data_IF_054463559601
#
_entry.id   IF_054463559601
#
_cell.length_a   1.000
_cell.length_b   1.000
_cell.length_c   1.000
_cell.angle_alpha   90.00
_cell.angle_beta   90.00
_cell.angle_gamma   90.00
#
_symmetry.space_group_name_H-M   'P 1'
#
loop_
_entity.id
_entity.type
_entity.pdbx_description
1 polymer ?
#
# COMPACT_ATOMS: atom_id res chain seq x y z
N UNK A 1 15.76 9.36 9.94
CA UNK A 1 16.59 9.92 10.91
C UNK A 1 16.37 11.19 11.41
N UNK A 2 16.26 11.89 12.60
CA UNK A 2 16.05 13.29 13.42
C UNK A 2 17.03 14.46 12.51
N UNK A 3 17.44 14.23 11.83
CA UNK A 3 18.90 14.97 10.89
C UNK A 3 17.98 15.75 9.99
N UNK A 4 17.39 16.90 10.47
CA UNK A 4 16.98 17.88 9.40
C UNK A 4 17.81 18.44 8.06
N UNK A 5 18.77 18.25 7.75
CA UNK A 5 19.57 18.56 6.71
C UNK A 5 20.62 17.48 6.03
N UNK A 6 19.91 16.14 6.67
CA UNK A 6 20.98 15.03 6.25
C UNK A 6 20.90 14.78 4.80
N UNK A 7 19.46 15.22 3.93
CA UNK A 7 19.29 14.71 2.25
C UNK A 7 19.32 16.32 1.26
N UNK A 8 19.32 17.48 2.50
CA UNK A 8 19.55 18.52 1.85
C UNK A 8 21.09 18.81 1.04
N UNK A 9 20.96 19.62 -0.37
CA UNK A 9 22.38 19.90 -0.55
C UNK A 9 23.40 20.56 -0.05
N UNK A 10 24.58 20.19 -0.22
CA UNK A 10 25.66 20.97 0.37
C UNK A 10 25.53 22.27 0.34
N UNK A 11 25.47 22.69 -0.98
CA UNK A 11 25.33 24.11 -1.31
C UNK A 11 23.99 25.04 -0.27
N UNK A 12 22.92 24.57 -0.21
CA UNK A 12 21.95 24.59 1.13
C UNK A 12 22.15 24.53 2.65
N UNK A 13 23.73 23.79 2.70
CA UNK A 13 23.70 23.92 4.36
C UNK A 13 23.41 22.78 4.49
N UNK A 14 23.59 21.92 3.73
CA UNK A 14 22.94 20.39 4.31
C UNK A 14 23.94 19.62 4.23
N UNK A 15 23.96 18.52 4.23
CA UNK A 15 25.07 17.19 4.98
C UNK A 15 25.41 16.82 2.97
N UNK A 16 24.31 16.73 2.28
CA UNK A 16 24.62 16.03 1.01
C UNK A 16 24.36 15.02 0.22
N UNK A 17 23.29 14.12 1.57
CA UNK A 17 23.00 12.73 1.01
C UNK A 17 21.93 12.72 -0.38
N UNK A 18 21.80 12.05 -0.44
CA UNK A 18 20.87 11.99 -1.86
C UNK A 18 19.08 11.39 -1.11
N UNK A 19 19.60 10.88 0.03
CA UNK A 19 17.92 10.07 0.37
C UNK A 19 18.46 9.75 2.04
N UNK A 20 17.37 9.67 2.61
CA UNK A 20 17.50 9.25 4.21
C UNK A 20 16.60 8.91 3.94
N UNK A 21 16.63 7.72 5.29
CA UNK A 21 15.43 6.95 5.57
C UNK A 21 13.65 7.44 6.34
N UNK A 22 12.79 7.10 6.14
CA UNK A 22 11.89 7.79 6.64
C UNK A 22 11.02 7.11 8.10
N UNK A 23 12.00 6.68 8.95
CA UNK A 23 11.65 6.31 10.13
C UNK A 23 10.71 5.93 10.91
N UNK A 24 10.01 7.48 10.25
CA UNK A 24 8.56 7.54 11.36
C UNK A 24 7.54 7.01 10.86
N UNK A 25 7.80 6.50 9.57
CA UNK A 25 6.88 5.17 8.79
C UNK A 25 6.73 3.95 9.49
N UNK A 26 7.70 3.22 9.67
CA UNK A 26 7.39 2.24 10.19
C UNK A 26 7.29 2.30 12.00
N UNK A 27 7.45 3.08 12.74
CA UNK A 27 6.91 3.45 13.77
C UNK A 27 5.30 3.59 14.26
N UNK A 28 4.93 4.30 12.59
CA UNK A 28 3.64 4.84 12.74
C UNK A 28 2.54 3.93 12.76
N UNK A 29 2.87 2.60 11.77
CA UNK A 29 2.06 1.51 11.13
C UNK A 29 2.78 0.75 12.68
N UNK A 30 3.62 0.01 13.54
CA UNK A 30 3.57 -0.73 14.46
C UNK A 30 2.53 0.16 15.61
N UNK A 31 2.82 1.39 15.88
CA UNK A 31 1.96 2.08 16.66
C UNK A 31 0.40 2.07 16.64
N UNK A 32 0.00 2.45 14.99
CA UNK A 32 -1.49 2.19 15.06
C UNK A 32 -2.26 0.72 15.04
N UNK A 33 -1.11 -0.66 14.47
CA UNK A 33 -1.61 -2.07 14.72
C UNK A 33 -1.18 -2.57 16.09
N UNK A 34 -0.43 -1.86 16.82
CA UNK A 34 -0.87 -2.19 18.15
C UNK A 34 -1.56 -1.70 18.91
N UNK A 35 -1.97 -0.39 19.10
CA UNK A 35 -2.88 0.33 20.13
C UNK A 35 -3.86 0.86 19.60
N UNK A 36 -4.37 1.11 18.09
CA UNK A 36 -5.54 0.88 17.47
C UNK A 36 -6.36 -0.05 17.28
N UNK A 37 -7.71 -0.43 17.39
CA UNK A 37 -8.72 -1.28 16.46
C UNK A 37 -8.72 -0.52 15.19
N UNK A 38 -9.16 -1.93 14.20
CA UNK A 38 -8.96 -1.70 13.07
C UNK A 38 -10.37 0.13 12.87
N UNK A 39 -11.56 0.00 13.75
CA UNK A 39 -12.44 0.79 13.43
C UNK A 39 -11.73 2.10 13.83
N UNK A 40 -10.95 2.19 14.22
CA UNK A 40 -10.59 3.72 15.10
C UNK A 40 -9.42 4.36 13.72
N UNK A 41 -8.78 3.25 12.65
CA UNK A 41 -7.83 3.82 11.29
C UNK A 41 -8.32 4.85 11.16
N UNK A 42 -7.81 6.43 10.81
CA UNK A 42 -8.05 7.15 10.01
C UNK A 42 -7.35 7.76 8.81
N UNK A 43 -7.95 7.26 7.59
CA UNK A 43 -7.21 7.61 6.70
C UNK A 43 -6.65 9.12 6.45
N UNK A 44 -7.13 10.13 7.09
CA UNK A 44 -6.65 11.10 7.14
C UNK A 44 -5.20 11.67 7.75
N UNK A 45 -5.01 10.68 8.66
CA UNK A 45 -3.59 10.76 9.63
C UNK A 45 -2.65 9.70 8.95
N UNK A 46 -3.36 8.24 8.59
CA UNK A 46 -2.32 7.93 7.58
C UNK A 46 -1.58 8.33 6.64
N UNK A 47 -2.54 9.28 5.51
CA UNK A 47 -2.06 10.26 4.15
C UNK A 47 -1.04 10.83 4.85
N UNK A 48 -1.72 11.65 6.29
CA UNK A 48 -1.01 12.79 6.80
C UNK A 48 0.67 12.22 6.63
N UNK A 49 0.89 11.02 7.69
CA UNK A 49 2.18 10.82 8.03
C UNK A 49 2.94 10.16 6.94
N UNK A 50 2.38 9.42 5.73
CA UNK A 50 3.17 9.10 5.04
C UNK A 50 3.59 9.98 4.06
N UNK A 51 2.82 11.41 3.75
CA UNK A 51 3.13 12.56 3.29
C UNK A 51 3.92 13.50 3.92
N UNK A 52 4.12 13.81 4.94
CA UNK A 52 4.42 14.76 5.78
C UNK A 52 5.82 14.51 6.02
N UNK A 53 6.24 15.91 4.70
CA UNK A 53 8.03 15.57 4.54
C UNK A 53 8.38 16.67 4.09
N UNK A 54 9.56 17.13 3.93
CA UNK A 54 9.99 18.72 3.43
C UNK A 54 10.42 18.44 1.77
N UNK A 55 9.44 19.15 1.21
CA UNK A 55 9.49 19.34 -0.44
C UNK A 55 11.22 19.07 -0.52
N UNK A 56 12.40 19.61 -0.42
CA UNK A 56 13.80 19.29 -0.45
C UNK A 56 14.16 17.83 0.11
N UNK A 57 13.44 17.48 0.84
CA UNK A 57 14.34 15.98 0.98
C UNK A 57 13.80 15.04 0.23
N UNK A 58 14.40 13.90 -0.37
CA UNK A 58 13.96 12.89 -1.06
C UNK A 58 14.38 11.63 0.25
N UNK A 59 13.24 10.67 0.50
CA UNK A 59 13.19 9.81 1.74
C UNK A 59 12.95 8.26 0.92
N UNK A 60 13.64 7.60 1.75
CA UNK A 60 13.71 6.07 1.30
C UNK A 60 12.35 5.54 2.67
N UNK A 61 11.04 5.58 2.22
CA UNK A 61 10.12 5.03 2.49
C UNK A 61 9.48 3.05 2.70
N UNK A 62 9.54 2.93 3.93
CA UNK A 62 9.15 1.79 4.18
C UNK A 62 7.96 1.06 5.48
N UNK A 63 7.49 0.21 4.96
CA UNK A 63 6.45 -0.30 6.36
C UNK A 63 6.88 -0.89 7.63
N UNK A 64 7.79 -1.46 7.09
CA UNK A 64 9.03 -1.93 8.60
C UNK A 64 10.58 -2.19 7.66
N UNK A 65 11.42 -2.87 8.52
CA UNK A 65 12.89 -3.10 8.58
C UNK A 65 13.50 -4.39 9.47
N UNK A 66 14.56 -4.81 9.44
CA UNK A 66 15.18 -5.33 10.39
C UNK A 66 14.90 -4.79 11.56
N UNK A 67 15.22 -3.18 12.12
CA UNK A 67 14.70 -2.82 13.56
C UNK A 67 13.41 -2.87 14.19
N UNK A 68 12.48 -3.45 13.57
CA UNK A 68 11.09 -2.80 14.00
C UNK A 68 10.97 -4.86 14.49
N UNK A 69 11.84 -5.76 13.39
CA UNK A 69 11.80 -6.63 13.75
C UNK A 69 12.61 -7.76 14.74
N UNK A 70 13.48 -6.86 15.04
CA UNK A 70 14.90 -7.47 15.67
C UNK A 70 14.88 -6.70 17.11
N UNK A 71 14.65 -5.76 17.21
CA UNK A 71 14.76 -4.90 18.24
C UNK A 71 13.85 -4.49 18.85
N UNK A 72 12.57 -4.39 18.62
CA UNK A 72 11.93 -3.71 19.77
C UNK A 72 10.09 -4.44 19.83
N UNK A 73 10.40 -5.75 18.68
CA UNK A 73 8.45 -5.79 18.30
C UNK A 73 8.92 -7.26 17.37
N UNK A 74 7.60 -7.41 16.80
CA UNK A 74 7.29 -8.69 15.46
C UNK A 74 7.20 -7.81 14.68
N UNK A 75 7.49 -8.30 13.49
CA UNK A 75 7.07 -7.83 12.42
C UNK A 75 5.21 -7.59 12.18
N UNK A 76 5.17 -6.99 10.87
CA UNK A 76 3.72 -6.42 10.66
C UNK A 76 2.77 -7.60 10.72
N UNK A 77 3.33 -8.57 9.64
CA UNK A 77 2.28 -9.72 9.96
C UNK A 77 2.03 -10.25 10.83
N UNK A 78 3.34 -10.75 11.40
CA UNK A 78 3.17 -11.76 12.63
C UNK A 78 2.10 -10.73 13.88
N UNK A 79 2.25 -9.79 13.72
CA UNK A 79 1.24 -8.52 14.49
C UNK A 79 -0.15 -8.79 14.43
N UNK A 80 -0.51 -8.73 13.00
CA UNK A 80 -1.71 -9.11 12.44
C UNK A 80 -2.49 -10.13 12.56
N UNK A 81 -1.92 -11.53 12.07
CA UNK A 81 -2.11 -12.53 12.31
C UNK A 81 -1.63 -13.29 13.91
N UNK A 82 -0.42 -13.17 14.25
CA UNK A 82 0.04 -13.69 15.59
C UNK A 82 0.26 -15.21 15.31
N UNK A 83 -0.18 -15.97 16.25
CA UNK A 83 0.20 -17.51 16.13
C UNK A 83 -0.95 -18.20 15.51
N UNK A 84 -2.09 -17.69 14.89
CA UNK A 84 -2.90 -17.81 13.53
C UNK A 84 -1.82 -18.61 12.64
N UNK A 85 -0.64 -17.71 12.37
CA UNK A 85 -0.50 -17.72 10.92
C UNK A 85 0.95 -18.72 11.03
N UNK A 86 1.06 -19.76 12.13
CA UNK A 86 1.32 -21.34 12.38
C UNK A 86 0.41 -22.70 11.64
N UNK A 87 -0.79 -22.02 12.07
CA UNK A 87 -2.04 -23.07 12.07
C UNK A 87 -3.34 -22.92 10.68
N UNK A 88 -3.05 -21.57 10.18
CA UNK A 88 -3.86 -21.50 9.68
C UNK A 88 -3.57 -20.55 7.90
N UNK A 89 -2.69 -20.86 7.57
CA UNK A 89 -2.07 -20.29 6.31
C UNK A 89 -2.33 -21.40 5.47
N UNK A 90 -2.75 -22.67 5.79
CA UNK A 90 -3.32 -23.23 4.13
C UNK A 90 -4.33 -22.76 3.41
N UNK A 91 -3.67 -22.65 2.09
CA UNK A 91 -5.10 -22.33 1.24
C UNK A 91 -6.45 -23.39 1.27
N UNK A 92 -7.70 -22.26 1.38
CA UNK A 92 -8.56 -22.88 1.86
C UNK A 92 -9.19 -23.36 3.28
N UNK A 93 -8.10 -23.08 4.22
CA UNK A 93 -8.74 -23.04 5.21
C UNK A 93 -8.87 -21.04 5.25
N UNK A 94 -10.23 -20.87 5.67
CA UNK A 94 -10.97 -19.80 6.32
C UNK A 94 -11.02 -19.22 7.66
N UNK A 95 -10.03 -18.56 7.74
CA UNK A 95 -9.40 -18.26 8.92
C UNK A 95 -9.89 -16.32 9.26
N UNK A 96 -10.67 -15.71 9.86
CA UNK A 96 -10.82 -14.84 10.33
C UNK A 96 -9.95 -13.70 10.22
N UNK A 97 -8.87 -14.38 11.39
CA UNK A 97 -7.86 -13.38 11.55
C UNK A 97 -6.84 -13.69 10.65
N UNK A 98 -6.94 -14.85 10.25
CA UNK A 98 -5.44 -14.52 9.02
C UNK A 98 -6.08 -13.72 7.20
N UNK A 99 -6.97 -14.16 7.49
CA UNK A 99 -7.80 -12.94 6.34
C UNK A 99 -7.79 -11.80 5.86
N UNK A 100 -7.88 -10.96 7.85
CA UNK A 100 -8.01 -9.55 8.10
C UNK A 100 -6.54 -9.38 7.71
N UNK A 101 -6.05 -9.88 8.54
CA UNK A 101 -4.38 -9.66 8.59
C UNK A 101 -3.37 -9.85 7.37
N UNK A 102 -3.82 -10.48 5.78
CA UNK A 102 -3.12 -10.39 5.04
C UNK A 102 -3.96 -9.31 3.76
N UNK A 103 -5.14 -8.90 4.65
CA UNK A 103 -6.00 -7.85 3.73
C UNK A 103 -5.26 -6.47 3.81
N UNK A 104 -4.55 -6.16 5.74
CA UNK A 104 -4.28 -5.53 6.02
C UNK A 104 -2.75 -5.15 5.58
N UNK A 105 -2.17 -6.07 5.53
CA UNK A 105 -0.59 -6.45 5.35
C UNK A 105 -0.62 -5.96 3.78
N UNK A 106 -1.27 -6.56 2.80
CA UNK A 106 -1.22 -5.90 1.34
C UNK A 106 -1.54 -4.45 1.28
N UNK A 107 -2.92 -3.93 1.78
CA UNK A 107 -2.98 -2.71 1.85
C UNK A 107 -2.12 -1.48 2.48
N UNK A 108 -1.13 -1.99 3.87
CA UNK A 108 -0.29 -1.16 4.20
C UNK A 108 0.98 -0.94 3.67
N UNK A 109 1.42 -1.75 3.09
CA UNK A 109 2.47 -2.25 1.74
C UNK A 109 2.07 -1.59 0.40
N UNK A 110 1.26 -1.30 -0.07
CA UNK A 110 0.82 -0.60 -1.24
C UNK A 110 0.66 0.90 -0.67
N UNK A 111 0.02 1.32 0.39
CA UNK A 111 0.01 3.04 0.15
C UNK A 111 1.55 3.59 0.81
N UNK A 112 1.45 2.68 1.56
CA UNK A 112 3.49 3.00 1.92
C UNK A 112 4.00 3.23 0.59
N UNK A 113 4.13 2.39 -0.32
CA UNK A 113 4.70 2.54 -1.40
C UNK A 113 4.62 3.67 -2.22
N UNK A 114 2.93 3.39 -2.74
CA UNK A 114 2.71 4.55 -3.32
C UNK A 114 2.68 5.88 -2.97
N UNK A 115 3.16 6.14 -1.69
CA UNK A 115 3.41 7.70 -1.53
C UNK A 115 4.47 8.03 -1.35
N UNK A 116 5.51 7.35 -2.10
CA UNK A 116 7.29 7.64 -1.53
C UNK A 116 7.29 8.60 -2.30
N UNK A 117 8.30 9.42 -1.74
CA UNK A 117 9.54 10.68 -2.61
C UNK A 117 10.28 10.33 -3.21
N UNK A 118 11.04 9.04 -3.08
CA UNK A 118 12.49 8.73 -3.48
C UNK A 118 12.74 7.30 -3.69
N UNK A 119 13.20 6.13 -2.29
CA UNK A 119 12.90 5.16 -2.33
C UNK A 119 11.88 4.05 -1.76
N UNK A 120 11.57 3.24 -2.16
CA UNK A 120 10.84 2.14 -1.02
C UNK A 120 11.63 1.35 -0.99
N UNK A 121 12.23 0.88 0.66
CA UNK A 121 12.87 -0.43 1.20
C UNK A 121 11.51 -1.80 1.29
N UNK A 122 12.18 -2.90 1.19
CA UNK A 122 11.59 -4.11 1.30
C UNK A 122 12.61 -5.02 1.82
N UNK A 123 11.95 -4.79 2.93
CA UNK A 123 13.12 -5.93 4.15
C UNK A 123 13.02 -7.47 3.57
N UNK A 124 13.69 -8.26 2.93
CA UNK A 124 13.91 -9.51 2.67
C UNK A 124 12.73 -10.50 3.66
N UNK A 125 11.93 -11.52 3.10
CA UNK A 125 10.46 -12.49 3.55
C UNK A 125 9.70 -11.38 4.19
N UNK A 126 10.06 -10.25 4.11
CA UNK A 126 8.50 -9.33 4.56
C UNK A 126 7.26 -9.07 4.12
N UNK A 127 7.85 -8.94 2.77
CA UNK A 127 6.89 -9.34 1.77
C UNK A 127 5.82 -10.01 1.18
N UNK A 128 6.25 -11.19 1.49
CA UNK A 128 5.15 -12.56 1.86
C UNK A 128 4.84 -12.88 2.64
N UNK A 129 5.31 -11.81 3.99
CA UNK A 129 4.99 -12.49 5.47
C UNK A 129 5.32 -13.63 5.69
N UNK A 130 7.11 -13.57 6.02
CA UNK A 130 7.55 -15.17 6.73
C UNK A 130 7.17 -14.96 7.88
N UNK A 131 6.77 -15.93 8.46
CA UNK A 131 6.23 -16.32 9.91
C UNK A 131 7.15 -16.79 11.03
N UNK A 132 8.10 -16.54 10.93
CA UNK A 132 9.30 -16.02 11.79
C UNK A 132 9.60 -14.92 12.14
N UNK A 133 10.35 -14.74 13.48
CA UNK A 133 11.07 -13.47 13.66
C UNK A 133 12.56 -13.56 13.41
N UNK A 134 12.61 -12.44 12.84
CA UNK A 134 14.60 -12.63 13.01
C UNK A 134 15.32 -12.35 13.72
N UNK A 135 16.61 -13.12 14.21
CA UNK A 135 17.68 -13.08 15.42
C UNK A 135 18.73 -12.98 14.74
N UNK A 136 19.80 -12.36 15.04
CA UNK A 136 21.33 -12.28 14.78
C UNK A 136 21.89 -13.17 15.35
N UNK A 137 22.97 -14.02 14.71
CA UNK A 137 23.86 -14.66 15.91
C UNK A 137 24.14 -14.20 16.67
N UNK A 138 24.55 -14.27 18.23
CA UNK A 138 24.83 -13.52 19.33
C UNK A 138 24.69 -14.75 20.39
N UNK A 139 25.59 -13.97 21.34
CA UNK A 139 26.16 -15.13 22.28
C UNK A 139 24.83 -15.84 23.37
N UNK A 140 24.25 -15.04 23.02
CA UNK A 140 22.23 -15.39 24.00
C UNK A 140 21.57 -16.45 23.04
N UNK A 141 21.85 -17.25 21.43
CA UNK A 141 21.57 -18.11 20.75
C UNK A 141 22.08 -19.17 20.42
N UNK A 142 24.30 -18.67 21.17
CA UNK A 142 24.98 -19.79 20.78
C UNK A 142 25.45 -19.63 19.35
N UNK A 143 25.42 -18.34 18.76
CA UNK A 143 25.69 -17.53 17.73
C UNK A 143 24.85 -18.23 16.63
N UNK A 144 23.53 -18.72 16.52
CA UNK A 144 23.15 -19.44 15.88
C UNK A 144 22.34 -18.58 14.25
N UNK A 145 22.67 -19.32 13.45
CA UNK A 145 22.28 -18.74 12.02
C UNK A 145 20.37 -19.22 12.07
N UNK A 146 19.80 -20.07 12.63
CA UNK A 146 18.75 -20.61 12.65
C UNK A 146 17.60 -19.48 12.30
N UNK A 147 17.55 -18.19 13.18
CA UNK A 147 16.30 -17.91 13.02
C UNK A 147 17.12 -16.09 12.18
N UNK A 148 18.36 -16.13 11.17
CA UNK A 148 18.67 -15.37 10.31
C UNK A 148 18.40 -15.54 9.18
N UNK A 149 17.85 -16.49 8.71
CA UNK A 149 17.61 -17.15 7.34
C UNK A 149 15.75 -16.88 7.63
N UNK A 150 15.39 -16.53 5.92
CA UNK A 150 14.33 -16.64 5.63
C UNK A 150 14.01 -18.45 5.00
N UNK A 151 12.50 -18.52 4.99
CA UNK A 151 12.28 -19.92 4.88
C UNK A 151 11.83 -20.02 3.80
N UNK A 152 12.60 -19.55 2.51
CA UNK A 152 11.74 -19.09 0.77
C UNK A 152 10.98 -20.66 0.41
N UNK A 153 11.32 -21.24 0.93
CA UNK A 153 10.47 -22.72 0.18
C UNK A 153 9.23 -22.84 0.78
N UNK A 154 8.46 -21.70 1.33
CA UNK A 154 7.35 -21.39 2.09
C UNK A 154 6.71 -20.99 1.07
N UNK A 155 6.99 -19.77 0.00
CA UNK A 155 6.50 -19.48 -0.82
C UNK A 155 6.01 -20.02 -2.16
N UNK A 156 6.76 -21.23 -2.87
CA UNK A 156 7.12 -21.55 -3.35
C UNK A 156 5.88 -22.63 -3.19
N UNK A 157 5.32 -22.97 -1.99
CA UNK A 157 4.46 -24.04 -2.36
C UNK A 157 3.18 -23.77 -2.09
N UNK A 158 2.35 -24.51 -3.25
CA UNK A 158 1.17 -23.92 -3.83
C UNK A 158 -0.41 -24.39 -2.58
N UNK A 159 0.08 -25.07 -1.44
CA UNK A 159 -0.55 -25.05 -0.61
C UNK A 159 -0.56 -24.41 0.26
N UNK A 160 -0.10 -23.35 0.78
CA UNK A 160 -0.14 -22.13 1.31
C UNK A 160 -0.22 -20.83 0.84
N UNK A 161 -0.72 -19.75 1.49
CA UNK A 161 -1.39 -18.55 1.23
C UNK A 161 -0.43 -17.23 1.21
N UNK A 162 1.25 -17.57 1.58
CA UNK A 162 2.47 -17.04 1.76
C UNK A 162 2.56 -16.65 0.04
N UNK A 163 2.39 -17.17 -0.73
CA UNK A 163 2.34 -17.23 -2.17
C UNK A 163 1.35 -15.51 -3.06
N UNK A 164 0.57 -15.68 -2.28
CA UNK A 164 -0.66 -14.87 -2.59
C UNK A 164 -0.30 -13.15 -1.59
N UNK A 165 0.47 -13.06 -0.97
CA UNK A 165 1.29 -12.35 -0.32
C UNK A 165 2.92 -12.04 -1.25
N UNK A 166 3.09 -12.71 -1.34
CA UNK A 166 4.13 -12.20 -2.93
C UNK A 166 4.07 -12.18 -3.66
N UNK A 167 2.91 -12.51 -4.41
CA UNK A 167 2.86 -12.23 -5.70
C UNK A 167 1.83 -11.02 -5.82
N UNK A 168 1.19 -10.47 -4.54
CA UNK A 168 0.76 -8.99 -4.41
C UNK A 168 1.37 -8.07 -4.40
N UNK A 169 3.00 -8.34 -3.29
CA UNK A 169 4.10 -7.50 -3.58
C UNK A 169 4.24 -7.31 -5.10
N UNK A 170 5.13 -8.25 -5.45
CA UNK A 170 5.75 -8.96 -6.82
C UNK A 170 4.77 -7.29 -7.63
N UNK A 171 3.42 -7.77 -7.95
CA UNK A 171 2.95 -7.22 -8.84
C UNK A 171 2.70 -5.48 -8.73
N UNK A 172 2.72 -5.03 -7.43
CA UNK A 172 2.15 -3.58 -7.48
C UNK A 172 3.69 -2.73 -7.15
N UNK A 173 4.57 -3.63 -7.18
CA UNK A 173 6.04 -2.87 -7.07
C UNK A 173 6.27 -3.06 -8.58
N UNK A 174 6.16 -3.96 -9.60
CA UNK A 174 6.31 -4.08 -11.19
C UNK A 174 5.23 -2.77 -11.89
N UNK A 175 4.07 -2.71 -11.13
CA UNK A 175 2.95 -1.69 -11.85
C UNK A 175 3.27 -0.30 -11.47
N UNK A 176 4.25 -0.36 -10.27
CA UNK A 176 4.86 1.52 -9.80
C UNK A 176 5.90 1.71 -10.61
N UNK A 177 6.53 0.55 -10.88
CA UNK A 177 8.03 0.87 -11.78
C UNK A 177 7.62 0.75 -13.03
N UNK A 178 7.01 -0.10 -13.82
CA UNK A 178 6.50 0.05 -15.41
C UNK A 178 5.78 1.46 -15.46
N UNK A 179 4.70 2.11 -14.51
CA UNK A 179 4.21 3.21 -14.95
C UNK A 179 5.10 4.40 -14.18
N UNK A 180 6.15 4.76 -14.03
CA UNK A 180 6.52 5.48 -13.56
C UNK A 180 6.49 6.29 -12.58
N UNK A 181 5.69 5.44 -11.75
CA UNK A 181 4.70 5.93 -10.82
C UNK A 181 6.07 7.11 -9.80
N UNK A 182 6.96 6.41 -9.22
CA UNK A 182 8.09 6.32 -8.22
C UNK A 182 8.28 7.96 -8.38
N UNK A 183 8.35 8.04 -10.01
CA UNK A 183 8.64 9.69 -10.11
C UNK A 183 7.76 10.73 -10.54
N UNK A 184 6.56 9.89 -10.66
CA UNK A 184 5.36 10.84 -10.71
C UNK A 184 4.95 11.70 -9.28
N UNK A 185 5.29 13.49 -9.29
CA UNK A 185 5.02 14.00 -8.77
C UNK A 185 3.85 15.45 -8.71
N UNK A 186 3.33 16.16 -8.15
CA UNK A 186 2.92 15.85 -6.96
C UNK A 186 2.17 14.34 -6.64
N UNK A 187 1.70 14.27 -5.32
CA UNK A 187 0.66 13.27 -5.09
C UNK A 187 -0.95 14.22 -4.55
N UNK A 188 -1.58 14.17 -5.39
CA UNK A 188 -2.88 14.50 -5.35
C UNK A 188 -4.01 13.93 -4.12
N UNK A 189 -3.78 14.56 -3.02
CA UNK A 189 -4.95 13.76 -2.02
C UNK A 189 -6.55 14.55 -3.11
N UNK A 190 -7.34 13.64 -3.69
CA UNK A 190 -8.70 13.10 -4.00
C UNK A 190 -9.76 12.74 -2.77
N UNK A 191 -9.63 12.70 -1.42
CA UNK A 191 -10.47 11.72 -0.83
C UNK A 191 -9.90 11.37 0.53
N UNK A 192 -10.12 11.62 1.61
CA UNK A 192 -9.89 10.90 3.00
C UNK A 192 -11.22 11.43 3.92
N UNK A 193 -12.27 10.41 4.11
CA UNK A 193 -13.40 10.54 4.63
C UNK A 193 -13.13 9.72 6.17
N UNK A 194 -12.64 9.63 7.25
CA UNK A 194 -12.55 9.27 8.34
C UNK A 194 -13.71 8.21 8.80
N UNK A 195 -14.60 9.40 8.60
CA UNK A 195 -15.73 7.97 9.21
C UNK A 195 -16.14 6.67 8.38
N UNK A 196 -15.68 7.09 7.09
CA UNK A 196 -15.75 5.84 6.61
C UNK A 196 -14.82 5.38 5.85
N UNK A 197 -13.84 5.37 6.58
CA UNK A 197 -12.81 5.36 6.42
C UNK A 197 -12.16 4.86 5.42
N UNK A 198 -11.92 5.81 4.36
CA UNK A 198 -11.85 5.50 3.10
C UNK A 198 -10.87 6.90 2.31
N UNK A 199 -9.66 6.42 1.86
CA UNK A 199 -8.59 7.12 1.45
C UNK A 199 -8.49 7.24 -0.33
N UNK A 200 -8.47 8.30 -0.74
CA UNK A 200 -8.16 8.29 -2.03
C UNK A 200 -7.34 9.04 -2.92
N UNK A 201 -6.13 8.86 -3.97
CA UNK A 201 -4.99 9.58 -4.07
C UNK A 201 -5.02 9.29 -5.51
N UNK A 202 -4.87 10.24 -6.06
CA UNK A 202 -3.92 10.55 -7.42
C UNK A 202 -2.44 10.54 -7.98
N UNK A 203 -1.97 9.47 -8.56
CA UNK A 203 -0.49 9.74 -8.73
C UNK A 203 0.00 9.82 -10.04
N UNK A 204 0.64 10.68 -11.03
CA UNK A 204 0.60 10.53 -12.11
C UNK A 204 -1.02 10.16 -12.60
N UNK A 205 -0.98 8.79 -13.74
CA UNK A 205 -2.02 8.15 -14.12
C UNK A 205 -2.76 7.42 -12.92
N UNK A 206 -2.04 7.02 -11.85
CA UNK A 206 -2.73 6.26 -11.18
C UNK A 206 -3.79 6.40 -10.47
N UNK A 207 -4.73 6.05 -9.66
CA UNK A 207 -5.38 6.78 -9.17
C UNK A 207 -5.51 5.55 -7.56
N UNK A 208 -5.08 5.77 -6.65
CA UNK A 208 -5.04 4.76 -5.26
C UNK A 208 -6.46 4.90 -4.31
N UNK A 209 -7.21 3.83 -4.32
CA UNK A 209 -7.97 3.80 -3.66
C UNK A 209 -8.02 2.66 -2.61
N UNK A 210 -8.54 3.03 -0.90
CA UNK A 210 -7.97 2.19 0.08
C UNK A 210 -9.63 2.32 0.65
N UNK A 211 -10.52 1.53 0.91
CA UNK A 211 -11.44 1.03 2.19
C UNK A 211 -10.82 0.31 3.21
N UNK A 212 -10.14 1.02 4.29
CA UNK A 212 -9.69 0.33 5.68
C UNK A 212 -10.98 -0.15 6.08
N UNK A 213 -11.94 -0.06 5.83
CA UNK A 213 -13.46 -0.23 7.10
C UNK A 213 -13.63 -1.47 7.27
N UNK A 214 -13.17 -2.35 8.57
CA UNK A 214 -12.90 -3.66 8.44
C UNK A 214 -14.54 -4.28 8.39
N UNK A 215 -16.21 -3.53 7.94
CA UNK A 215 -17.01 -4.64 8.31
C UNK A 215 -17.80 -3.63 6.70
N UNK A 216 -18.13 -2.66 6.91
CA UNK A 216 -18.73 -2.09 5.83
C UNK A 216 -18.23 -1.88 4.11
N UNK A 217 -18.82 -2.21 3.45
CA UNK A 217 -18.46 -2.64 1.86
C UNK A 217 -19.42 -1.24 1.17
N UNK A 218 -18.94 -0.43 0.44
CA UNK A 218 -19.69 1.05 -0.13
C UNK A 218 -20.17 0.35 -1.91
N UNK A 219 -21.52 0.29 -2.48
CA UNK A 219 -22.10 -0.15 -3.36
C UNK A 219 -21.58 0.70 -4.52
N UNK A 220 -21.73 1.90 -4.05
CA UNK A 220 -21.74 3.15 -5.14
C UNK A 220 -21.02 4.28 -4.35
N UNK A 221 -19.84 4.08 -3.88
CA UNK A 221 -18.95 4.72 -3.17
C UNK A 221 -18.62 6.20 -4.49
N UNK A 222 -19.12 7.55 -4.14
CA UNK A 222 -18.66 8.73 -5.25
C UNK A 222 -17.33 9.11 -4.45
N UNK A 223 -16.23 8.91 -5.36
CA UNK A 223 -14.91 10.07 -5.08
C UNK A 223 -14.57 11.14 -6.10
N UNK A 224 -14.67 12.15 -5.73
CA UNK A 224 -13.96 13.26 -6.90
C UNK A 224 -12.96 13.33 -7.67
N UNK A 225 -13.19 12.87 -8.81
CA UNK A 225 -11.34 12.20 -9.47
C UNK A 225 -11.64 13.39 -10.79
N UNK A 226 -10.33 13.43 -11.94
CA UNK A 226 -10.60 14.05 -13.21
C UNK A 226 -11.28 13.21 -14.10
N UNK A 227 -11.83 14.22 -14.56
CA UNK A 227 -12.96 13.93 -15.75
C UNK A 227 -12.21 12.62 -16.25
N UNK A 228 -13.10 11.96 -16.84
CA UNK A 228 -12.32 10.99 -17.72
C UNK A 228 -12.75 9.38 -17.43
N UNK A 229 -11.98 8.01 -18.65
CA UNK A 229 -12.57 6.77 -18.18
C UNK A 229 -11.83 6.25 -17.37
N UNK A 230 -11.52 5.11 -16.66
CA UNK A 230 -10.46 4.46 -16.02
C UNK A 230 -10.69 3.17 -15.95
N UNK A 231 -9.75 2.13 -15.54
CA UNK A 231 -9.26 0.72 -16.12
C UNK A 231 -8.87 0.39 -14.89
N UNK A 232 -9.12 -0.52 -14.24
CA UNK A 232 -8.78 -1.64 -12.86
C UNK A 232 -7.78 -1.96 -13.24
N UNK A 233 -6.66 -1.95 -12.69
CA UNK A 233 -5.21 -2.56 -12.56
C UNK A 233 -4.92 -3.33 -11.61
N UNK A 234 -5.07 -3.71 -11.14
CA UNK A 234 -5.31 -4.13 -9.79
C UNK A 234 -5.59 -3.90 -8.28
N UNK A 235 -6.39 -4.67 -7.73
CA UNK A 235 -7.17 -4.94 -6.69
C UNK A 235 -6.77 -5.78 -5.57
N UNK A 236 -6.76 -5.66 -3.83
CA UNK A 236 -6.17 -6.33 -3.00
C UNK A 236 -6.92 -7.52 -3.04
N UNK A 237 -8.39 -7.38 -3.18
CA UNK A 237 -9.70 -8.92 -3.13
C UNK A 237 -9.33 -9.84 -4.08
N UNK A 238 -8.90 -9.15 -5.47
CA UNK A 238 -8.67 -10.35 -6.10
C UNK A 238 -8.16 -11.82 -5.72
N UNK A 239 -8.74 -13.12 -6.14
CA UNK A 239 -8.13 -13.97 -6.27
C UNK A 239 -7.04 -14.81 -6.36
N UNK A 240 -5.93 -14.04 -7.39
CA UNK A 240 -4.98 -14.06 -7.53
C UNK A 240 -3.80 -13.58 -6.07
N UNK A 241 -4.37 -13.14 -5.08
CA UNK A 241 -3.69 -12.63 -4.25
C UNK A 241 -4.30 -12.94 -2.71
N UNK A 242 -5.60 -14.21 -2.79
CA UNK A 242 -5.76 -14.71 -2.00
C UNK A 242 -7.22 -13.84 -1.19
N UNK A 243 -7.73 -13.06 -2.18
CA UNK A 243 -9.07 -12.26 -1.77
C UNK A 243 -10.37 -12.79 -1.80
N UNK A 244 -11.52 -12.47 -2.29
CA UNK A 244 -12.57 -13.45 -2.31
C UNK A 244 -13.25 -12.87 -4.03
N UNK A 245 -12.30 -12.23 -4.59
CA UNK A 245 -13.14 -11.27 -5.75
C UNK A 245 -14.42 -11.00 -6.15
N UNK A 246 -14.64 -9.98 -5.04
CA UNK A 246 -15.79 -8.80 -4.81
C UNK A 246 -15.88 -7.62 -6.18
N UNK A 247 -14.42 -7.60 -6.69
CA UNK A 247 -14.35 -6.54 -8.43
C UNK A 247 -14.24 -7.52 -9.07
N UNK A 248 -15.32 -6.52 -10.59
CA UNK A 248 -14.64 -6.96 -11.60
C UNK A 248 -13.64 -6.40 -12.33
N UNK A 249 -12.73 -6.88 -12.54
CA UNK A 249 -11.49 -5.99 -12.82
C UNK A 249 -11.48 -5.75 -14.21
N UNK A 250 -12.50 -6.29 -15.02
CA UNK A 250 -13.16 -6.26 -16.53
C UNK A 250 -13.97 -4.93 -16.75
N UNK A 251 -14.19 -4.25 -15.54
CA UNK A 251 -15.43 -3.26 -15.21
C UNK A 251 -14.52 -1.60 -15.78
N UNK A 252 -14.54 -1.35 -16.61
CA UNK A 252 -14.55 0.33 -16.93
C UNK A 252 -15.10 1.29 -16.19
N UNK A 253 -14.61 2.29 -15.49
CA UNK A 253 -15.57 3.30 -14.31
C UNK A 253 -15.15 4.44 -15.46
N UNK A 254 -16.38 5.42 -15.70
CA UNK A 254 -16.34 7.06 -15.91
C UNK A 254 -16.86 7.78 -15.07
N UNK A 255 -16.00 9.01 -14.70
CA UNK A 255 -16.59 9.88 -14.04
C UNK A 255 -18.09 10.48 -14.64
N UNK A 256 -18.87 10.73 -13.45
CA UNK A 256 -19.80 11.21 -13.99
C UNK A 256 -20.02 12.97 -13.62
N UNK A 257 -20.66 14.04 -14.56
CA UNK A 257 -20.54 15.36 -14.57
C UNK A 257 -21.28 15.67 -13.08
N UNK A 258 -20.31 16.23 -12.02
CA UNK A 258 -20.77 17.44 -11.12
C UNK A 258 -20.96 18.71 -11.31
N UNK A 259 -22.12 19.42 -11.26
CA UNK A 259 -22.50 20.61 -11.68
C UNK A 259 -22.05 22.30 -10.88
N UNK A 260 -21.39 21.28 -9.70
CA UNK A 260 -20.92 22.56 -9.29
C UNK A 260 -19.15 22.74 -9.64
N UNK A 261 -18.66 21.19 -9.84
CA UNK A 261 -17.09 21.47 -10.22
C UNK A 261 -17.10 21.15 -11.83
N UNK A 262 -16.51 22.01 -12.48
CA UNK A 262 -16.66 22.23 -14.04
C UNK A 262 -16.35 20.68 -14.66
N UNK A 263 -17.58 20.22 -15.11
CA UNK A 263 -17.52 18.74 -15.44
C UNK A 263 -16.86 18.41 -16.89
N UNK A 264 -15.63 19.85 -17.22
CA UNK A 264 -14.42 19.28 -18.04
C UNK A 264 -13.13 18.81 -17.10
N UNK A 265 -13.55 19.15 -16.03
CA UNK A 265 -12.37 18.71 -15.20
C UNK A 265 -12.34 17.87 -14.31
N UNK A 266 -13.59 18.10 -12.83
CA UNK A 266 -13.53 16.84 -12.30
C UNK A 266 -14.72 16.51 -12.43
N UNK A 267 -14.93 14.91 -11.77
CA UNK A 267 -16.67 14.25 -11.82
C UNK A 267 -16.53 13.44 -10.82
N UNK A 268 -17.69 12.58 -10.57
CA UNK A 268 -17.93 11.33 -9.53
C UNK A 268 -17.48 10.63 -10.15
N UNK A 269 -16.53 9.64 -9.46
CA UNK A 269 -16.12 8.48 -9.61
C UNK A 269 -16.54 7.61 -9.16
N UNK A 270 -17.40 6.90 -9.66
CA UNK A 270 -18.89 5.72 -8.51
C UNK A 270 -18.00 4.19 -8.32
N UNK A 271 -18.18 4.22 -7.44
CA UNK A 271 -17.09 2.32 -7.52
C UNK A 271 -17.87 1.45 -6.13
N UNK A 272 -17.71 0.42 -6.65
CA UNK A 272 -17.65 -0.62 -5.37
C UNK A 272 -16.59 -0.83 -4.56
N UNK A 273 -16.58 -0.76 -3.58
CA UNK A 273 -15.28 -0.60 -2.31
C UNK A 273 -15.89 -1.71 -1.52
N UNK A 274 -15.25 -2.98 -1.70
CA UNK A 274 -15.56 -3.95 -0.71
C UNK A 274 -14.58 -3.38 0.50
N UNK A 275 -15.42 -3.87 2.08
CA UNK A 275 -14.86 -3.56 3.17
C UNK A 275 -12.88 -3.93 3.31
N UNK A 276 -11.73 -3.55 3.61
CA UNK A 276 -10.71 -4.05 3.96
C UNK A 276 -10.01 -4.29 2.52
N UNK A 277 -10.39 -3.28 1.64
CA UNK A 277 -9.81 -3.34 0.35
C UNK A 277 -8.37 -2.34 -0.16
N UNK A 278 -8.17 -2.45 -0.90
CA UNK A 278 -7.18 -1.67 -1.82
C UNK A 278 -7.64 -2.16 -3.31
N UNK A 279 -7.65 -1.15 -4.04
CA UNK A 279 -8.21 -0.79 -5.49
C UNK A 279 -7.34 0.42 -5.96
N UNK A 280 -6.62 0.37 -7.43
CA UNK A 280 -5.55 0.83 -8.55
C UNK A 280 -6.47 1.02 -9.66
N UNK A 281 -7.11 1.83 -10.19
CA UNK A 281 -7.41 2.30 -11.44
C UNK A 281 -6.32 3.39 -12.36
N UNK A 282 -6.45 3.16 -13.56
CA UNK A 282 -5.73 3.80 -14.34
C UNK A 282 -6.44 4.50 -15.42
N UNK A 283 -6.02 6.22 -15.24
CA UNK A 283 -6.64 6.66 -16.28
C UNK A 283 -6.75 6.35 -17.38
N UNK A 284 -7.31 6.73 -18.39
CA UNK A 284 -7.27 6.34 -19.77
C UNK A 284 -6.83 7.74 -20.58
N UNK A 285 -6.34 7.56 -21.83
CA UNK A 285 -6.22 8.39 -22.35
C UNK A 285 -7.81 9.06 -23.35
N UNK A 286 -7.73 10.46 -23.46
CA UNK A 286 -9.29 11.45 -23.79
C UNK A 286 -9.14 10.95 -25.33
N UNK A 287 -9.87 9.93 -25.97
CA UNK A 287 -9.91 9.81 -27.29
C UNK A 287 -10.02 10.98 -28.12
N UNK A 288 -9.27 11.36 -28.80
CA UNK A 288 -9.00 12.65 -29.70
C UNK A 288 -10.21 12.45 -30.57
N UNK A 289 -11.46 12.98 -30.85
CA UNK A 289 -12.01 13.06 -31.90
C UNK A 289 -11.10 13.78 -33.03
N UNK A 290 -10.60 12.67 -33.63
CA UNK A 290 -10.02 12.62 -35.05
C UNK A 290 -10.92 13.80 -35.80
N UNK A 291 -11.06 15.08 -36.18
CA UNK A 291 -11.62 15.26 -37.18
C UNK A 291 -11.25 14.77 -38.63
N UNK A 292 -12.95 14.23 -38.84
CA UNK A 292 -12.84 13.87 -40.55
C UNK A 292 -12.18 15.02 -41.31
N UNK A 293 -11.31 14.64 -41.83
CA UNK A 293 -10.68 15.13 -43.22
C UNK A 293 -11.88 16.23 -43.75
N UNK A 294 -12.10 17.62 -43.91
CA UNK A 294 -13.21 18.09 -44.28
C UNK A 294 -13.00 17.80 -46.13
N UNK A 295 -13.57 17.20 -46.82
CA UNK A 295 -13.53 16.92 -48.40
C UNK A 295 -14.11 18.09 -49.05
#
# INVERSE_FOLDING_TARGET
SGMPGLARKFKDGGIGFDYRMAMGIPDYWIKTIKEKRDEDWKPSSIFWELTNRRNDEKTISYAESHDQALVGDKTIIFRLIDKDMYWHMMVGDDNGTVSRGMALHKMIRLVTAATINGGYLNFMGNEWGHPEWIDFPREGNGWSYKYARRQWSLVDRDDLKYKFLNKWDNDFVHLIVKTHNFQAMPIHKLWDKDDDQVLAFMRGKLVFIFNFNPTHSFADYGILAPSGEYEGVIDSDSPNYGGYGNIDEKVHHFTEPDPVYSPAKLGWLKLYLPARTALVLKMLPTKSHRKSPKR
#
